data_IF_007496983608
#
_entry.id   IF_007496983608
#
_cell.length_a   1.000
_cell.length_b   1.000
_cell.length_c   1.000
_cell.angle_alpha   90.00
_cell.angle_beta   90.00
_cell.angle_gamma   90.00
#
_symmetry.space_group_name_H-M   'P 1'
#
loop_
_entity.id
_entity.type
_entity.pdbx_description
1 polymer ?
#
# COMPACT_ATOMS: atom_id res chain seq x y z
N UNK A 1 36.62 -4.95 4.98
CA UNK A 1 36.22 -4.35 6.07
C UNK A 1 35.04 -4.70 7.05
N UNK A 2 33.45 -5.57 6.55
CA UNK A 2 32.53 -5.37 7.64
C UNK A 2 33.15 -7.05 8.23
N UNK A 3 33.28 -8.17 7.41
CA UNK A 3 33.76 -8.92 7.87
C UNK A 3 35.12 -9.29 8.68
N UNK A 4 35.92 -8.62 8.54
CA UNK A 4 37.15 -7.94 9.56
C UNK A 4 36.52 -7.39 10.71
N UNK A 5 35.53 -6.93 11.12
CA UNK A 5 35.12 -6.34 12.35
C UNK A 5 35.49 -4.57 12.42
N UNK A 6 35.99 -4.20 11.03
CA UNK A 6 35.93 -2.54 11.01
C UNK A 6 35.20 -1.96 11.53
N UNK A 7 33.89 -2.13 11.26
CA UNK A 7 32.26 -1.45 11.87
C UNK A 7 32.12 -2.17 13.54
N UNK A 8 32.78 -2.48 13.99
CA UNK A 8 32.58 -3.17 14.95
C UNK A 8 33.63 -3.03 16.18
N UNK A 9 32.96 -2.70 17.34
CA UNK A 9 33.62 -2.08 18.91
C UNK A 9 34.34 -0.84 18.44
N UNK A 10 34.06 0.10 18.01
CA UNK A 10 35.10 1.39 17.82
C UNK A 10 34.03 2.42 17.42
N UNK A 11 34.81 3.62 17.26
CA UNK A 11 33.78 4.46 16.46
C UNK A 11 32.93 4.34 15.35
N UNK A 12 33.34 3.39 14.19
CA UNK A 12 32.62 3.50 13.46
C UNK A 12 31.32 2.42 13.52
N UNK A 13 31.31 1.62 14.68
CA UNK A 13 29.81 1.35 15.13
C UNK A 13 28.82 2.12 15.27
N UNK A 14 28.79 3.15 14.97
CA UNK A 14 28.38 4.76 14.49
C UNK A 14 27.95 4.87 13.96
N UNK A 15 28.40 4.01 12.25
CA UNK A 15 27.87 4.31 11.12
C UNK A 15 26.40 3.82 11.20
N UNK A 16 25.63 5.05 10.14
CA UNK A 16 23.81 4.49 9.99
C UNK A 16 24.12 3.81 8.41
N UNK A 17 24.56 4.99 7.33
CA UNK A 17 24.42 5.28 6.15
C UNK A 17 25.93 4.97 5.27
N UNK A 18 25.91 4.12 4.02
CA UNK A 18 27.27 4.06 3.39
C UNK A 18 26.52 4.65 2.21
N UNK A 19 27.64 6.03 1.50
CA UNK A 19 27.11 6.77 0.28
C UNK A 19 28.48 5.42 -0.92
N UNK A 20 28.24 4.85 -1.73
CA UNK A 20 29.33 4.82 -2.62
C UNK A 20 29.41 5.48 -3.97
N UNK A 21 30.10 5.68 -4.35
CA UNK A 21 30.28 6.60 -5.66
C UNK A 21 31.09 6.17 -6.42
N UNK A 22 31.08 6.21 -8.46
CA UNK A 22 32.26 6.13 -9.04
C UNK A 22 32.49 7.97 -9.63
N UNK A 23 31.71 8.74 -9.02
CA UNK A 23 31.50 10.40 -9.47
C UNK A 23 30.34 10.43 -10.66
N UNK A 24 29.82 9.40 -11.80
CA UNK A 24 29.01 9.09 -12.18
C UNK A 24 27.79 8.66 -11.66
N UNK A 25 28.09 7.98 -10.86
CA UNK A 25 26.66 7.08 -10.25
C UNK A 25 27.02 6.83 -9.17
N UNK A 26 26.00 7.22 -8.14
CA UNK A 26 25.76 7.31 -6.87
C UNK A 26 24.79 6.26 -5.86
N UNK A 27 25.29 5.73 -5.39
CA UNK A 27 24.52 4.08 -4.42
C UNK A 27 24.59 4.96 -2.91
N UNK A 28 23.53 4.34 -2.17
CA UNK A 28 23.45 4.71 -0.51
C UNK A 28 22.32 3.63 -0.53
N UNK A 29 22.62 3.06 1.04
CA UNK A 29 22.30 2.33 1.84
C UNK A 29 22.57 1.96 3.38
N UNK A 30 21.54 1.21 3.64
CA UNK A 30 21.52 1.47 5.48
C UNK A 30 22.49 0.14 5.79
N UNK A 31 23.42 0.74 6.95
CA UNK A 31 24.84 -0.27 7.63
C UNK A 31 23.62 -1.65 8.23
N UNK A 32 24.27 -2.83 7.64
CA UNK A 32 23.79 -4.08 8.10
C UNK A 32 24.83 -4.81 7.86
N UNK A 33 24.35 -6.03 9.33
CA UNK A 33 25.13 -7.69 9.21
C UNK A 33 26.16 -7.73 7.43
N UNK A 34 27.09 -8.36 7.64
CA UNK A 34 27.62 -8.73 6.36
C UNK A 34 26.28 -10.08 5.78
N UNK A 35 25.66 -10.82 6.45
CA UNK A 35 24.90 -11.80 5.94
C UNK A 35 23.50 -11.10 5.43
N UNK A 36 23.36 -9.70 5.41
CA UNK A 36 22.01 -8.96 5.65
C UNK A 36 22.59 -7.81 4.50
N UNK A 37 23.63 -7.56 3.59
CA UNK A 37 23.86 -7.03 3.33
C UNK A 37 23.54 -7.54 1.95
N UNK A 38 22.73 -7.36 1.08
CA UNK A 38 22.37 -7.31 -0.78
C UNK A 38 21.98 -6.26 -1.08
N UNK A 39 22.73 -6.85 -2.96
CA UNK A 39 22.75 -5.59 -3.48
C UNK A 39 21.29 -4.97 -4.14
N UNK A 40 20.45 -5.37 -3.69
CA UNK A 40 19.12 -4.71 -3.52
C UNK A 40 18.51 -3.81 -3.18
N UNK A 41 19.27 -3.48 -2.03
CA UNK A 41 19.37 -2.34 -1.03
C UNK A 41 20.23 -1.43 -1.34
N UNK A 42 20.65 -1.17 -2.53
CA UNK A 42 21.52 -0.43 -2.83
C UNK A 42 20.82 0.41 -3.90
N UNK A 43 20.36 1.67 -3.25
CA UNK A 43 19.48 2.68 -3.85
C UNK A 43 19.72 3.85 -4.55
N UNK A 44 19.23 3.92 -5.74
CA UNK A 44 19.91 5.62 -6.63
C UNK A 44 18.76 7.04 -5.74
N UNK A 45 19.49 7.79 -5.78
CA UNK A 45 18.75 8.64 -4.99
C UNK A 45 17.72 9.14 -6.13
N UNK A 46 16.93 9.95 -5.82
CA UNK A 46 15.73 10.58 -6.63
C UNK A 46 15.49 11.90 -6.42
N UNK A 47 14.62 12.50 -7.60
CA UNK A 47 14.07 14.25 -7.17
C UNK A 47 12.19 13.80 -6.71
N UNK A 48 12.16 14.83 -6.74
CA UNK A 48 10.55 15.47 -6.32
C UNK A 48 9.67 14.30 -7.84
N UNK A 49 10.30 14.68 -8.96
CA UNK A 49 9.68 14.78 -10.10
C UNK A 49 10.18 12.99 -10.54
N UNK A 50 10.90 12.60 -9.42
CA UNK A 50 11.26 11.02 -9.97
C UNK A 50 12.32 10.44 -10.78
N UNK A 51 13.30 11.62 -11.10
CA UNK A 51 14.43 11.77 -11.60
C UNK A 51 15.24 11.08 -10.99
N UNK A 52 16.10 9.99 -11.86
CA UNK A 52 17.52 9.44 -10.83
C UNK A 52 18.57 10.40 -10.84
N UNK A 53 19.05 10.66 -9.45
CA UNK A 53 20.17 11.76 -9.28
C UNK A 53 21.67 10.78 -9.41
N UNK A 54 21.88 10.57 -10.23
CA UNK A 54 23.40 9.43 -10.32
C UNK A 54 24.64 10.64 -10.00
N UNK A 55 24.87 12.08 -10.42
CA UNK A 55 26.63 12.19 -10.41
C UNK A 55 26.31 12.58 -8.97
N UNK A 56 27.45 12.72 -8.18
CA UNK A 56 28.02 12.83 -7.12
C UNK A 56 27.87 14.16 -6.55
N UNK A 57 27.99 14.94 -7.30
CA UNK A 57 28.09 16.49 -6.89
C UNK A 57 26.50 16.97 -6.68
N UNK A 58 25.38 16.77 -7.70
CA UNK A 58 24.31 16.64 -7.37
C UNK A 58 23.48 15.92 -6.18
N UNK A 59 23.72 14.77 -6.04
CA UNK A 59 23.61 13.94 -5.10
C UNK A 59 24.28 14.83 -3.54
N UNK A 60 25.42 15.25 -3.24
CA UNK A 60 25.64 16.28 -2.33
C UNK A 60 24.89 17.15 -2.29
N UNK A 61 24.40 17.64 -2.85
CA UNK A 61 23.52 18.85 -2.82
C UNK A 61 22.26 18.64 -2.06
N UNK A 62 21.68 17.72 -2.65
CA UNK A 62 20.03 17.49 -2.25
C UNK A 62 20.16 16.68 -1.12
N UNK A 63 21.41 15.47 -0.98
CA UNK A 63 21.23 14.68 -0.11
C UNK A 63 22.34 14.57 1.16
N UNK A 64 23.51 14.78 1.16
CA UNK A 64 24.60 15.82 1.98
C UNK A 64 24.49 16.93 2.49
N UNK A 65 23.72 17.43 1.91
CA UNK A 65 24.05 19.16 2.25
C UNK A 65 23.06 18.94 3.91
N UNK A 66 23.67 20.09 4.95
CA UNK A 66 23.06 20.37 6.15
C UNK A 66 21.76 21.32 5.93
N UNK A 67 20.93 21.48 6.38
CA UNK A 67 19.76 20.02 7.39
C UNK A 67 19.54 18.71 6.95
N UNK A 68 19.76 18.19 5.73
CA UNK A 68 19.07 17.17 4.99
C UNK A 68 19.62 15.76 5.22
N UNK A 69 20.94 16.07 5.56
CA UNK A 69 21.98 14.64 5.86
C UNK A 69 21.47 14.40 7.24
N UNK A 70 21.02 15.53 8.18
CA UNK A 70 20.63 14.89 9.34
C UNK A 70 19.15 14.87 9.08
N UNK A 71 18.48 15.06 8.44
CA UNK A 71 17.07 14.38 8.45
C UNK A 71 16.98 13.16 7.87
N UNK A 72 17.50 13.05 7.15
CA UNK A 72 18.08 11.46 6.65
C UNK A 72 17.97 10.64 7.76
N UNK A 73 19.22 10.83 8.45
CA UNK A 73 19.34 10.02 9.41
C UNK A 73 18.20 9.77 11.03
N UNK A 74 17.88 11.24 11.33
CA UNK A 74 16.98 11.54 12.46
C UNK A 74 15.93 10.75 12.32
N UNK A 75 15.23 11.58 11.23
CA UNK A 75 13.41 11.35 10.81
C UNK A 75 13.26 10.28 10.17
N UNK A 76 13.73 9.92 9.22
CA UNK A 76 13.79 8.62 7.82
C UNK A 76 14.63 7.50 7.81
N UNK A 77 15.26 7.53 8.81
CA UNK A 77 15.72 5.84 9.04
C UNK A 77 15.08 5.81 10.39
N UNK A 78 14.62 4.01 10.35
CA UNK A 78 13.34 2.98 11.52
C UNK A 78 14.32 2.33 11.59
N UNK A 79 14.62 1.49 12.79
CA UNK A 79 14.75 0.00 13.03
C UNK A 79 13.78 -0.90 12.98
N UNK A 80 14.25 -2.40 12.21
CA UNK A 80 12.81 -3.15 11.82
C UNK A 80 13.88 -4.21 13.12
N UNK A 81 13.27 -4.56 14.16
CA UNK A 81 13.44 -5.42 14.90
C UNK A 81 12.91 -6.99 14.31
N UNK A 82 13.34 -7.72 13.50
CA UNK A 82 12.41 -9.40 13.89
C UNK A 82 13.60 -10.63 14.72
N UNK A 83 12.81 -10.98 15.74
CA UNK A 83 12.74 -11.93 16.56
C UNK A 83 14.12 -11.99 17.25
N UNK A 84 15.27 -11.65 16.57
CA UNK A 84 16.47 -11.57 17.14
C UNK A 84 17.78 -10.93 16.44
N UNK A 85 17.46 -9.86 15.04
CA UNK A 85 18.68 -8.64 14.29
C UNK A 85 17.44 -7.63 14.35
N UNK A 86 18.14 -6.83 14.98
CA UNK A 86 17.93 -5.30 14.54
C UNK A 86 18.81 -4.84 12.81
N UNK A 87 17.83 -4.41 12.29
CA UNK A 87 18.39 -3.76 10.78
C UNK A 87 17.94 -2.34 10.62
N UNK A 88 18.75 -1.88 10.29
CA UNK A 88 18.22 -0.46 10.16
C UNK A 88 17.92 -0.35 8.55
N UNK A 89 16.86 0.61 8.75
CA UNK A 89 16.19 0.72 7.15
C UNK A 89 16.01 2.12 7.30
N UNK A 90 16.78 2.76 6.05
CA UNK A 90 16.59 4.28 5.39
C UNK A 90 15.44 4.08 4.39
N UNK A 91 14.48 5.50 4.85
CA UNK A 91 13.64 5.56 3.76
C UNK A 91 14.06 5.53 2.18
N UNK A 92 13.24 5.62 1.26
CA UNK A 92 13.42 5.42 -0.01
C UNK A 92 13.41 6.78 -0.33
N UNK A 93 13.83 7.57 -1.87
CA UNK A 93 13.81 8.97 -2.09
C UNK A 93 12.15 9.62 -1.68
N UNK A 94 11.51 8.79 -2.55
CA UNK A 94 9.88 9.01 -3.04
C UNK A 94 9.34 9.12 -2.03
N UNK A 95 9.55 8.01 -0.81
CA UNK A 95 9.07 8.11 0.56
C UNK A 95 9.59 9.48 1.40
N UNK A 96 10.24 9.98 1.52
CA UNK A 96 10.93 10.77 2.26
C UNK A 96 10.10 12.24 1.40
N UNK A 97 10.58 12.40 -0.39
CA UNK A 97 9.78 13.74 -1.18
C UNK A 97 7.96 13.33 -0.44
N UNK A 98 7.75 12.15 -0.55
CA UNK A 98 5.85 12.43 -0.12
C UNK A 98 6.08 12.43 1.29
N UNK A 99 6.64 12.68 2.70
CA UNK A 99 6.24 12.74 3.76
C UNK A 99 6.50 14.48 4.20
N UNK A 100 8.03 14.41 3.07
CA UNK A 100 7.92 15.88 2.87
C UNK A 100 7.01 17.00 2.41
N UNK A 101 5.74 16.72 1.40
CA UNK A 101 4.91 17.40 0.62
C UNK A 101 3.44 16.80 2.09
N UNK A 102 3.43 16.18 2.50
CA UNK A 102 2.61 15.88 3.41
C UNK A 102 2.33 17.14 4.62
N UNK A 103 3.97 17.18 4.68
CA UNK A 103 4.09 18.39 5.82
C UNK A 103 3.86 20.13 5.30
N UNK A 104 4.15 20.30 4.18
CA UNK A 104 3.95 21.44 3.44
C UNK A 104 2.12 21.49 3.42
N UNK A 105 1.66 20.51 3.16
CA UNK A 105 -0.35 19.93 2.82
C UNK A 105 -0.40 20.64 4.31
N UNK A 106 -0.19 19.94 4.88
CA UNK A 106 -0.50 20.00 6.87
C UNK A 106 -0.43 21.46 7.76
N UNK A 107 0.72 21.75 7.24
CA UNK A 107 0.97 23.03 7.41
C UNK A 107 0.06 24.75 6.86
N UNK A 108 -0.47 24.06 5.93
CA UNK A 108 -1.68 24.93 4.85
C UNK A 108 -3.01 24.62 5.29
N UNK A 109 -3.34 23.34 6.39
CA UNK A 109 -4.45 22.82 6.40
C UNK A 109 -5.14 22.09 4.86
N UNK A 110 -4.35 21.92 3.65
CA UNK A 110 -4.60 21.24 2.80
C UNK A 110 -4.61 19.49 2.82
N UNK A 111 -5.59 18.99 2.63
CA UNK A 111 -6.00 17.46 2.27
C UNK A 111 -5.44 16.91 1.12
N UNK A 112 -4.78 16.04 0.90
CA UNK A 112 -4.27 15.09 -0.49
C UNK A 112 -3.96 13.94 -0.23
N UNK A 113 -3.03 13.37 -1.24
CA UNK A 113 -3.20 11.94 -1.40
C UNK A 113 -1.84 11.49 -2.28
N UNK A 114 -0.96 10.30 -2.12
CA UNK A 114 0.12 9.93 -2.90
C UNK A 114 -0.30 8.64 -3.12
N UNK A 115 -0.56 9.03 -4.56
CA UNK A 115 0.15 8.01 -4.95
C UNK A 115 1.46 7.41 -5.50
N UNK A 116 1.77 5.73 -4.67
CA UNK A 116 3.00 5.13 -4.78
C UNK A 116 2.56 3.36 -5.19
N UNK A 117 3.11 3.05 -6.39
CA UNK A 117 3.05 1.36 -6.49
C UNK A 117 2.73 0.89 -5.50
N UNK A 118 1.73 -0.44 -5.68
CA UNK A 118 1.65 -1.56 -4.90
C UNK A 118 3.08 -2.14 -4.88
N UNK A 119 3.43 -2.69 -3.15
CA UNK A 119 4.53 -3.21 -3.12
C UNK A 119 5.61 -1.76 -2.52
N UNK A 120 5.37 -0.68 -2.80
CA UNK A 120 6.78 0.14 -2.50
C UNK A 120 6.93 0.99 -1.46
N UNK A 121 6.54 0.19 -0.21
CA UNK A 121 6.04 0.46 1.26
C UNK A 121 5.48 1.61 1.77
N UNK A 122 4.29 1.78 1.06
CA UNK A 122 3.29 2.78 1.20
C UNK A 122 3.04 2.66 2.67
N UNK A 123 2.33 1.58 3.20
CA UNK A 123 2.07 0.98 5.01
C UNK A 123 3.32 1.93 6.44
N UNK A 124 4.50 1.69 5.18
CA UNK A 124 5.22 1.70 6.33
C UNK A 124 5.56 3.83 6.32
N UNK A 125 5.35 4.06 5.37
CA UNK A 125 5.54 5.75 4.63
C UNK A 125 4.44 6.32 5.66
N UNK A 126 3.01 5.50 5.86
CA UNK A 126 2.20 6.54 5.74
C UNK A 126 2.85 6.56 7.48
N UNK A 127 2.83 5.28 8.09
CA UNK A 127 3.34 5.02 9.51
C UNK A 127 3.87 6.23 10.28
N UNK A 128 5.43 6.30 9.46
CA UNK A 128 6.51 7.50 10.30
C UNK A 128 5.75 8.93 9.10
N UNK A 129 5.08 9.11 8.54
CA UNK A 129 4.26 10.20 8.51
C UNK A 129 3.31 10.65 9.70
N UNK A 130 2.70 9.43 9.70
CA UNK A 130 1.85 9.76 10.91
C UNK A 130 2.53 10.14 12.15
N UNK A 131 3.75 9.66 12.76
CA UNK A 131 4.48 9.97 13.56
C UNK A 131 5.01 11.41 13.40
N UNK A 132 5.77 11.67 12.23
CA UNK A 132 6.37 12.77 11.86
C UNK A 132 5.42 14.42 12.34
N UNK A 133 4.25 13.98 11.52
CA UNK A 133 2.84 14.79 11.94
C UNK A 133 2.16 15.06 13.11
N UNK A 134 2.94 13.92 14.27
CA UNK A 134 2.35 14.08 15.77
C UNK A 134 3.29 14.93 16.25
N UNK A 135 4.73 15.38 15.86
CA UNK A 135 5.69 15.97 16.69
C UNK A 135 5.25 17.40 15.64
N UNK A 136 4.69 17.54 14.99
CA UNK A 136 4.49 19.28 14.57
C UNK A 136 4.19 19.93 14.87
N UNK A 137 4.14 21.64 15.09
CA UNK A 137 3.58 22.18 16.34
C UNK A 137 2.11 22.63 15.11
N UNK A 138 1.00 23.30 15.41
CA UNK A 138 0.11 23.29 15.29
C UNK A 138 -1.23 22.21 14.49
N UNK A 139 -0.67 20.87 14.48
CA UNK A 139 -1.65 20.04 14.87
C UNK A 139 -1.54 19.44 15.95
N UNK A 140 -3.01 18.94 16.73
CA UNK A 140 -2.81 18.57 17.99
C UNK A 140 -2.95 17.17 17.74
N UNK A 141 -3.80 16.47 17.20
CA UNK A 141 -4.03 14.75 16.40
C UNK A 141 -2.91 14.36 15.55
N UNK A 142 -2.71 12.92 15.85
CA UNK A 142 -2.60 12.11 14.36
C UNK A 142 -3.30 10.99 14.18
N UNK A 143 -3.94 10.76 13.44
CA UNK A 143 -4.75 9.66 13.58
C UNK A 143 -4.61 8.76 12.01
N UNK A 144 -3.87 7.47 12.35
CA UNK A 144 -3.73 6.47 11.03
C UNK A 144 -4.88 5.44 11.15
N UNK A 145 -5.77 5.60 10.08
CA UNK A 145 -6.54 4.34 9.77
C UNK A 145 -5.82 3.25 8.79
N UNK A 146 -6.14 2.28 9.22
CA UNK A 146 -5.65 1.14 8.47
C UNK A 146 -7.02 0.44 7.85
N UNK A 147 -6.87 -0.52 6.73
CA UNK A 147 -8.08 -1.43 6.28
C UNK A 147 -8.06 -2.91 7.83
N UNK A 148 -9.14 -3.32 8.10
CA UNK A 148 -9.49 -4.23 8.96
C UNK A 148 -8.26 -5.91 8.71
N UNK A 149 -8.69 -5.86 7.51
CA UNK A 149 -7.43 -7.15 7.08
C UNK A 149 -5.75 -6.62 7.00
N UNK A 150 -5.50 -5.39 7.01
CA UNK A 150 -4.13 -4.84 7.19
C UNK A 150 -3.82 -5.11 8.62
N UNK A 151 -4.47 -4.60 9.60
CA UNK A 151 -4.75 -4.56 10.70
C UNK A 151 -4.51 -5.69 11.64
N UNK A 152 -3.85 -6.85 10.98
CA UNK A 152 -3.74 -8.41 11.74
C UNK A 152 -2.89 -8.56 12.55
N UNK A 153 -2.34 -9.48 13.30
CA UNK A 153 -1.43 -9.48 14.63
C UNK A 153 -0.67 -8.85 13.84
N UNK A 154 0.14 -9.66 12.45
CA UNK A 154 1.30 -9.45 12.08
C UNK A 154 1.65 -8.08 11.85
N UNK A 155 1.06 -6.85 11.30
CA UNK A 155 1.26 -5.54 10.99
C UNK A 155 0.91 -4.79 12.36
N UNK A 156 0.14 -5.16 13.59
CA UNK A 156 0.06 -4.66 14.52
C UNK A 156 1.30 -4.76 15.64
N UNK A 157 2.05 -6.17 15.62
CA UNK A 157 3.25 -6.33 16.40
C UNK A 157 4.58 -5.19 15.36
N UNK A 158 4.21 -5.11 13.80
CA UNK A 158 5.52 -4.39 13.41
C UNK A 158 5.15 -2.70 13.99
N UNK A 159 3.89 -2.55 13.40
CA UNK A 159 3.48 -1.23 14.20
C UNK A 159 4.15 -1.18 16.04
N UNK A 160 3.92 -2.10 16.69
CA UNK A 160 3.86 -1.84 18.27
C UNK A 160 5.59 -1.85 18.47
N UNK A 161 6.26 -2.40 17.81
CA UNK A 161 7.90 -2.84 17.70
C UNK A 161 8.77 -1.37 16.79
N UNK A 162 7.55 -0.71 16.09
CA UNK A 162 8.45 0.40 16.03
C UNK A 162 7.74 1.55 16.58
N UNK A 163 7.01 1.06 17.38
CA UNK A 163 6.73 2.23 18.61
C UNK A 163 7.24 2.55 20.23
N UNK A 164 7.87 1.33 20.15
CA UNK A 164 8.39 0.66 21.36
C UNK A 164 10.21 1.25 21.86
N UNK A 165 10.71 1.24 20.00
CA UNK A 165 11.99 2.14 20.12
C UNK A 165 11.65 3.38 20.28
N UNK A 166 10.52 4.27 19.98
CA UNK A 166 10.59 5.41 20.21
C UNK A 166 10.25 6.10 21.93
N UNK A 167 10.21 4.97 22.92
CA UNK A 167 10.37 6.08 23.95
C UNK A 167 11.89 5.69 24.15
N UNK A 168 12.80 6.02 24.02
CA UNK A 168 14.27 5.73 24.36
C UNK A 168 14.72 7.02 23.85
N UNK A 169 14.05 8.09 23.78
CA UNK A 169 14.63 9.19 23.99
C UNK A 169 13.50 10.52 24.32
N UNK A 170 13.71 10.87 26.03
CA UNK A 170 13.55 12.27 26.40
C UNK A 170 12.78 11.51 27.44
N UNK A 171 12.32 10.88 28.21
CA UNK A 171 11.57 10.63 30.03
C UNK A 171 12.27 10.65 31.01
N UNK A 172 13.24 11.87 31.04
CA UNK A 172 14.16 12.69 32.27
C UNK A 172 12.94 13.38 32.62
N UNK A 173 12.04 12.94 33.87
CA UNK A 173 11.10 13.71 34.44
C UNK A 173 9.37 12.96 34.49
N UNK A 174 9.26 14.01 35.12
CA UNK A 174 7.54 13.40 35.39
C UNK A 174 5.99 14.09 34.07
N UNK A 175 7.12 13.89 32.97
CA UNK A 175 5.92 14.05 31.19
C UNK A 175 5.48 12.79 30.96
N UNK A 176 4.22 13.23 30.73
CA UNK A 176 3.51 11.95 30.55
C UNK A 176 4.10 11.69 28.94
N UNK A 177 3.72 10.05 29.11
CA UNK A 177 4.36 8.95 27.84
C UNK A 177 3.66 10.17 26.48
N UNK A 178 4.32 9.46 25.29
CA UNK A 178 3.73 9.92 24.14
C UNK A 178 2.98 8.53 23.70
N UNK A 179 1.65 8.52 24.00
CA UNK A 179 0.54 7.42 23.99
C UNK A 179 0.66 7.28 22.65
N UNK A 180 1.41 6.41 21.88
CA UNK A 180 0.68 5.31 20.73
C UNK A 180 0.27 4.22 21.17
N UNK A 181 -1.19 4.49 21.08
CA UNK A 181 -2.69 3.19 20.70
C UNK A 181 -2.35 2.52 19.63
N UNK A 182 -2.17 1.14 19.62
CA UNK A 182 -2.23 0.29 18.18
C UNK A 182 -3.15 -0.64 18.61
N UNK A 183 -4.15 -0.62 18.01
CA UNK A 183 -5.61 -1.57 17.96
C UNK A 183 -6.23 -2.02 19.24
N UNK A 184 -6.54 -1.12 19.82
CA UNK A 184 -7.13 -1.16 21.57
C UNK A 184 -8.10 -2.43 21.49
N UNK A 185 -7.79 -3.06 22.85
CA UNK A 185 -9.04 -4.19 22.66
C UNK A 185 -10.81 -3.46 23.22
N UNK A 186 -11.04 -2.36 23.29
CA UNK A 186 -11.97 -1.92 23.80
C UNK A 186 -11.76 -0.63 22.76
N UNK A 187 -13.46 0.21 22.45
CA UNK A 187 -13.34 1.62 22.05
C UNK A 187 -13.70 2.47 23.29
N UNK A 188 -13.51 2.38 24.35
CA UNK A 188 -13.59 2.75 25.92
C UNK A 188 -12.01 3.28 25.82
N UNK A 189 -11.04 2.57 25.62
CA UNK A 189 -9.91 2.93 25.95
C UNK A 189 -9.14 4.13 24.91
N UNK A 190 -9.81 3.75 23.62
CA UNK A 190 -9.63 4.74 22.47
C UNK A 190 -10.31 5.92 22.64
N UNK A 191 -11.24 5.96 23.41
CA UNK A 191 -12.45 7.21 23.47
C UNK A 191 -11.39 7.76 24.70
N UNK A 192 -11.06 7.05 25.82
CA UNK A 192 -10.33 7.63 27.03
C UNK A 192 -8.71 8.61 26.36
N UNK A 193 -8.58 8.36 25.25
CA UNK A 193 -6.97 8.57 25.08
C UNK A 193 -7.41 9.83 24.03
N UNK A 194 -8.85 9.29 23.06
CA UNK A 194 -8.93 10.56 21.81
C UNK A 194 -9.94 11.89 22.71
N UNK A 195 -9.82 11.95 24.41
CA UNK A 195 -10.15 12.74 25.18
C UNK A 195 -9.48 13.18 26.14
N UNK A 196 -7.76 12.68 26.33
CA UNK A 196 -6.84 13.09 26.82
C UNK A 196 -6.14 14.85 26.39
N UNK A 197 -5.65 15.24 27.09
CA UNK A 197 -5.05 16.46 27.33
C UNK A 197 -4.30 16.71 25.88
N UNK A 198 -4.37 17.75 25.20
CA UNK A 198 -3.98 17.99 23.55
C UNK A 198 -2.39 18.06 23.76
N UNK A 199 -1.60 18.18 24.89
CA UNK A 199 -0.19 18.44 25.18
C UNK A 199 0.84 16.40 24.58
N UNK A 200 -0.31 15.90 24.97
CA UNK A 200 0.54 14.66 24.39
C UNK A 200 0.63 14.34 22.74
N UNK A 201 1.37 14.42 22.06
CA UNK A 201 1.71 14.03 20.53
C UNK A 201 1.32 12.58 20.74
N UNK A 202 -0.01 12.47 20.52
CA UNK A 202 -0.64 11.09 20.89
C UNK A 202 -0.88 10.54 19.23
N UNK A 203 -0.39 9.81 18.46
CA UNK A 203 -0.61 8.74 17.94
C UNK A 203 -1.67 7.94 18.03
N UNK A 204 -2.52 8.02 16.74
CA UNK A 204 -3.81 6.82 17.02
C UNK A 204 -3.56 5.64 16.15
N UNK A 205 -3.21 4.37 15.83
CA UNK A 205 -3.63 3.38 15.01
C UNK A 205 -4.41 3.05 14.89
N UNK A 206 -5.81 3.08 14.34
CA UNK A 206 -7.17 2.00 14.26
C UNK A 206 -7.92 2.22 13.40
N UNK A 207 -8.81 1.04 13.33
CA UNK A 207 -9.65 0.76 12.23
C UNK A 207 -10.82 1.76 12.19
N UNK A 208 -11.48 2.04 11.42
CA UNK A 208 -12.83 3.05 10.96
C UNK A 208 -13.76 2.34 11.84
N UNK A 209 -14.21 0.77 12.14
CA UNK A 209 -15.23 0.63 12.74
C UNK A 209 -15.13 1.18 14.85
N UNK A 210 -13.47 0.96 15.14
CA UNK A 210 -13.03 1.14 16.27
C UNK A 210 -12.99 2.64 16.53
N UNK A 211 -12.84 4.00 15.65
CA UNK A 211 -12.95 4.97 15.22
C UNK A 211 -14.48 5.33 15.65
N UNK A 212 -15.19 4.44 14.80
CA UNK A 212 -16.87 5.25 14.78
C UNK A 212 -17.01 4.89 16.27
N UNK A 213 -16.84 3.49 16.92
CA UNK A 213 -16.96 3.32 18.50
C UNK A 213 -16.53 3.90 19.24
N UNK A 214 -15.27 3.99 19.07
CA UNK A 214 -15.04 5.61 20.15
C UNK A 214 -15.40 6.71 20.37
N UNK A 215 -15.76 7.47 19.33
CA UNK A 215 -16.81 9.00 19.08
C UNK A 215 -18.11 8.67 19.66
N UNK A 216 -18.78 7.14 19.12
CA UNK A 216 -20.38 7.13 19.47
C UNK A 216 -20.05 7.25 21.93
N UNK A 217 -18.67 6.41 21.68
CA UNK A 217 -18.51 6.48 23.27
C UNK A 217 -18.52 7.71 23.81
N UNK A 218 -17.79 8.41 23.30
CA UNK A 218 -17.41 9.67 23.69
C UNK A 218 -18.47 11.18 23.67
N UNK A 219 -19.17 11.05 23.05
CA UNK A 219 -20.10 11.53 22.85
C UNK A 219 -21.36 11.18 23.94
N UNK A 220 -21.23 10.15 24.31
CA UNK A 220 -22.39 9.58 25.30
C UNK A 220 -21.52 9.88 26.80
N UNK A 221 -20.33 9.47 26.73
CA UNK A 221 -19.61 9.82 28.35
C UNK A 221 -19.58 11.73 28.40
N UNK A 222 -19.64 12.47 27.45
CA UNK A 222 -20.01 13.88 27.26
C UNK A 222 -21.68 14.52 28.49
N UNK A 223 -22.32 13.32 27.41
CA UNK A 223 -23.93 13.79 27.98
C UNK A 223 -24.29 13.37 29.21
N UNK A 224 -23.73 11.82 29.68
CA UNK A 224 -23.77 11.93 30.79
C UNK A 224 -23.07 12.66 32.38
N UNK A 225 -21.46 13.14 31.94
CA UNK A 225 -20.47 13.93 32.96
C UNK A 225 -20.67 14.71 33.12
N UNK A 226 -21.31 15.97 31.60
CA UNK A 226 -21.37 17.16 31.76
C UNK A 226 -19.89 18.19 31.53
N UNK A 227 -19.33 16.96 30.88
CA UNK A 227 -17.62 17.58 30.54
C UNK A 227 -17.43 18.16 29.21
N UNK A 228 -16.84 19.31 28.95
CA UNK A 228 -16.46 20.24 27.90
C UNK A 228 -15.72 19.14 26.91
N UNK A 229 -15.35 17.92 26.97
CA UNK A 229 -14.15 17.53 26.61
C UNK A 229 -14.01 16.56 24.83
N UNK A 230 -15.68 16.49 24.34
CA UNK A 230 -15.80 15.82 23.37
C UNK A 230 -15.79 17.43 22.47
N UNK A 231 -16.41 18.44 23.02
CA UNK A 231 -16.32 19.59 22.23
C UNK A 231 -15.38 20.25 21.99
N UNK A 232 -14.10 20.35 22.60
CA UNK A 232 -12.74 20.51 22.73
C UNK A 232 -12.24 19.83 21.62
N UNK A 233 -12.11 18.74 21.28
CA UNK A 233 -11.74 17.50 20.59
C UNK A 233 -12.09 17.93 19.27
N UNK A 234 -13.50 18.16 19.11
CA UNK A 234 -13.88 18.85 17.72
C UNK A 234 -13.39 19.82 16.92
N UNK A 235 -13.11 20.84 17.90
CA UNK A 235 -12.44 22.25 17.67
C UNK A 235 -10.99 22.01 17.16
N UNK A 236 -9.94 20.69 17.65
CA UNK A 236 -8.74 20.60 17.52
C UNK A 236 -8.46 20.32 15.58
N UNK A 237 -7.32 20.53 15.25
CA UNK A 237 -6.57 20.26 13.89
C UNK A 237 -6.06 19.16 14.25
N UNK A 238 -6.75 17.99 13.53
CA UNK A 238 -6.27 16.44 13.74
C UNK A 238 -6.29 15.84 12.35
N UNK A 239 -4.95 15.48 12.02
CA UNK A 239 -4.59 14.81 10.67
C UNK A 239 -4.58 13.62 10.94
N UNK A 240 -5.94 13.07 9.87
CA UNK A 240 -5.99 11.69 9.09
C UNK A 240 -5.12 11.17 8.54
N UNK A 241 -4.41 9.98 8.41
CA UNK A 241 -3.40 9.63 7.54
C UNK A 241 -4.02 8.00 7.42
N UNK A 242 -4.65 8.08 6.04
CA UNK A 242 -5.38 6.69 5.25
C UNK A 242 -4.52 5.77 4.76
N UNK A 243 -4.29 4.39 5.35
CA UNK A 243 -3.47 3.76 4.66
C UNK A 243 -4.64 2.76 3.44
N UNK A 244 -4.05 2.15 2.64
CA UNK A 244 -5.13 1.68 1.22
C UNK A 244 -6.10 2.39 1.16
N UNK A 245 -6.34 3.35 0.88
CA UNK A 245 -7.52 4.59 1.39
C UNK A 245 -9.11 4.42 0.80
N UNK A 246 -8.36 3.60 -0.19
CA UNK A 246 -10.52 3.13 -0.88
C UNK A 246 -10.68 1.39 0.14
N UNK A 247 -9.96 0.62 0.60
CA UNK A 247 -10.62 -0.07 1.15
C UNK A 247 -10.95 0.14 2.81
N UNK A 248 -9.81 1.13 3.33
CA UNK A 248 -10.00 1.80 4.71
C UNK A 248 -11.14 2.64 5.07
N UNK A 249 -11.61 3.49 4.28
CA UNK A 249 -12.40 4.31 4.14
C UNK A 249 -13.14 4.83 2.58
N UNK A 250 -14.57 4.81 2.97
CA UNK A 250 -15.61 5.37 1.86
C UNK A 250 -15.92 6.81 1.96
N UNK A 251 -16.07 7.36 1.11
CA UNK A 251 -16.51 8.91 0.78
C UNK A 251 -17.77 9.23 1.75
N UNK A 252 -18.76 8.75 2.23
CA UNK A 252 -19.77 8.91 2.85
C UNK A 252 -19.08 8.68 4.40
N UNK A 253 -18.19 7.88 4.70
CA UNK A 253 -17.78 7.79 6.16
C UNK A 253 -17.01 8.89 6.18
N UNK A 254 -16.03 9.13 5.35
CA UNK A 254 -14.81 10.45 5.58
C UNK A 254 -15.86 11.99 5.31
N UNK A 255 -16.84 11.84 4.84
CA UNK A 255 -17.70 12.88 5.02
C UNK A 255 -18.59 13.47 6.50
N UNK A 256 -18.71 12.22 6.89
CA UNK A 256 -19.20 11.86 7.96
C UNK A 256 -18.33 12.76 9.54
N UNK A 257 -17.05 12.32 9.18
CA UNK A 257 -16.09 12.22 10.28
C UNK A 257 -15.50 13.92 9.95
N UNK A 258 -15.62 14.65 8.59
CA UNK A 258 -15.20 15.86 8.11
C UNK A 258 -16.39 16.86 9.00
N UNK A 259 -17.76 16.57 8.95
CA UNK A 259 -18.48 16.83 9.90
C UNK A 259 -18.47 17.35 11.45
N UNK A 260 -17.59 15.91 11.80
CA UNK A 260 -17.38 15.83 13.30
C UNK A 260 -16.14 16.79 13.34
N UNK A 261 -15.04 16.77 12.32
CA UNK A 261 -14.13 17.13 13.02
C UNK A 261 -13.67 18.36 11.52
N UNK A 262 -14.13 20.01 11.41
CA UNK A 262 -14.25 20.70 10.39
C UNK A 262 -12.68 20.95 10.29
N UNK A 263 -12.36 20.91 10.94
CA UNK A 263 -10.41 21.40 10.71
C UNK A 263 -9.84 20.31 10.70
N UNK A 264 -10.27 19.31 10.35
CA UNK A 264 -9.86 17.58 9.87
C UNK A 264 -8.31 17.97 8.70
N UNK A 265 -7.45 17.64 8.79
CA UNK A 265 -6.69 17.63 7.20
C UNK A 265 -6.77 15.86 7.04
N UNK A 266 -6.80 15.51 5.91
CA UNK A 266 -6.89 13.92 5.61
C UNK A 266 -5.92 13.85 4.44
N UNK A 267 -4.91 12.84 4.53
CA UNK A 267 -3.67 12.35 3.59
C UNK A 267 -4.22 10.80 3.62
N UNK A 268 -4.50 10.57 1.92
CA UNK A 268 -4.42 9.13 1.30
C UNK A 268 -3.67 8.55 1.05
N UNK A 269 -3.23 7.34 1.16
CA UNK A 269 -2.41 6.50 0.70
C UNK A 269 -2.78 5.27 -0.68
N UNK A 270 -2.48 5.35 -1.79
CA UNK A 270 -2.87 4.08 -2.82
C UNK A 270 -2.64 4.32 -3.58
N UNK A 271 -2.09 2.52 -3.96
CA UNK A 271 -1.49 2.90 -5.33
C UNK A 271 -2.44 2.07 -6.40
N UNK A 272 -3.68 2.37 -6.44
CA UNK A 272 -4.78 2.33 -7.16
C UNK A 272 -5.70 3.27 -7.20
N UNK A 273 -5.18 4.57 -7.29
CA UNK A 273 -6.15 6.42 -7.42
C UNK A 273 -7.31 5.68 -8.42
N UNK A 274 -8.54 6.24 -7.95
CA UNK A 274 -9.91 6.15 -8.54
C UNK A 274 -9.58 7.38 -9.90
N UNK A 275 -9.71 7.62 -11.02
CA UNK A 275 -9.66 8.82 -11.67
C UNK A 275 -11.12 8.35 -12.51
N UNK A 276 -11.57 9.51 -13.00
CA UNK A 276 -12.80 9.87 -14.07
C UNK A 276 -13.10 8.53 -14.76
N UNK A 277 -11.98 7.87 -15.38
CA UNK A 277 -12.24 6.51 -16.49
C UNK A 277 -12.13 5.58 -15.95
N UNK A 278 -12.18 5.24 -14.45
CA UNK A 278 -12.48 4.06 -14.17
C UNK A 278 -13.30 3.83 -12.96
N UNK A 279 -14.12 4.72 -12.24
CA UNK A 279 -15.00 4.89 -11.69
C UNK A 279 -16.41 3.81 -11.84
N UNK A 280 -16.43 2.91 -11.17
CA UNK A 280 -17.00 2.05 -11.26
C UNK A 280 -18.42 2.56 -10.86
N UNK A 281 -19.43 2.31 -12.00
CA UNK A 281 -21.09 2.56 -11.76
C UNK A 281 -21.15 1.88 -10.85
N UNK A 282 -21.23 2.69 -9.63
CA UNK A 282 -21.78 1.65 -8.11
C UNK A 282 -23.07 2.16 -8.02
N UNK A 283 -24.27 1.23 -7.81
CA UNK A 283 -25.70 1.87 -7.70
C UNK A 283 -25.63 2.52 -6.61
N UNK A 284 -25.45 3.39 -6.60
CA UNK A 284 -24.98 5.07 -5.45
C UNK A 284 -25.03 6.04 -5.70
N UNK A 285 -25.14 7.10 -5.48
CA UNK A 285 -24.81 8.69 -5.52
C UNK A 285 -23.90 8.78 -6.00
N UNK A 286 -22.42 8.33 -5.65
CA UNK A 286 -20.90 9.10 -5.96
C UNK A 286 -20.32 7.99 -5.85
N UNK A 287 -19.77 7.93 -7.32
CA UNK A 287 -18.53 7.24 -7.71
C UNK A 287 -17.41 8.45 -7.95
N UNK A 288 -16.88 8.86 -6.69
CA UNK A 288 -15.89 10.01 -6.03
C UNK A 288 -14.80 9.08 -6.72
N UNK A 289 -13.89 10.35 -7.62
CA UNK A 289 -12.15 10.14 -7.41
C UNK A 289 -11.17 10.16 -6.41
N UNK A 290 -10.48 9.71 -6.21
CA UNK A 290 -9.59 9.61 -5.29
C UNK A 290 -9.16 11.22 -5.21
N UNK A 291 -9.25 11.79 -6.23
CA UNK A 291 -8.82 13.78 -5.95
C UNK A 291 -10.47 14.25 -5.65
N UNK A 292 -11.45 13.90 -5.79
CA UNK A 292 -12.65 14.21 -4.81
C UNK A 292 -13.02 14.13 -3.76
N UNK A 293 -12.42 12.71 -2.93
CA UNK A 293 -12.12 12.67 -1.63
C UNK A 293 -11.26 13.34 -1.09
N UNK A 294 -9.90 13.26 -1.39
CA UNK A 294 -8.89 13.69 -0.73
C UNK A 294 -7.81 14.89 -0.77
N UNK A 295 -7.89 14.96 -2.13
CA UNK A 295 -7.84 16.40 -3.04
C UNK A 295 -7.00 16.22 -3.81
N UNK A 296 -5.74 17.26 -3.72
CA UNK A 296 -4.93 17.16 -4.77
C UNK A 296 -3.57 15.67 -4.82
N UNK A 297 -3.02 15.38 -5.46
CA UNK A 297 -1.98 14.49 -5.80
C UNK A 297 -0.72 15.39 -5.08
N UNK A 298 -0.14 14.86 -3.58
CA UNK A 298 1.08 15.22 -3.06
C UNK A 298 2.29 15.12 -3.85
N UNK A 299 2.46 13.42 -3.61
CA UNK A 299 3.82 13.08 -4.63
C UNK A 299 3.25 11.74 -5.58
N UNK A 300 3.95 11.63 -6.99
CA UNK A 300 3.62 10.29 -7.22
C UNK A 300 4.77 9.35 -7.07
N UNK A 301 4.71 7.87 -7.18
CA UNK A 301 5.95 6.85 -7.45
C UNK A 301 5.07 5.72 -7.75
N UNK A 302 5.22 5.85 -9.29
CA UNK A 302 4.49 5.12 -10.29
C UNK A 302 5.30 3.44 -10.52
N UNK A 303 4.23 2.40 -10.96
CA UNK A 303 5.11 1.28 -11.31
C UNK A 303 5.85 0.99 -12.24
N UNK A 304 6.05 2.02 -13.00
CA UNK A 304 7.57 2.52 -14.02
C UNK A 304 8.49 3.12 -13.25
N UNK A 305 8.45 3.81 -12.49
CA UNK A 305 9.54 4.01 -11.57
C UNK A 305 9.93 2.78 -11.02
N UNK A 306 9.03 1.82 -10.12
CA UNK A 306 9.35 1.02 -8.79
C UNK A 306 10.01 -0.16 -9.90
N UNK A 307 9.92 -0.33 -10.92
CA UNK A 307 10.31 -1.15 -12.04
C UNK A 307 11.68 -0.81 -12.63
N UNK A 308 12.09 0.80 -12.77
CA UNK A 308 13.36 1.30 -13.27
C UNK A 308 14.37 1.11 -11.97
N UNK A 309 14.20 0.87 -10.73
CA UNK A 309 14.17 1.11 -9.79
C UNK A 309 15.04 -0.85 -9.42
N UNK A 310 14.17 -1.69 -9.88
CA UNK A 310 14.11 -2.84 -8.99
C UNK A 310 13.39 -2.80 -7.84
N UNK A 311 12.76 -1.82 -7.58
CA UNK A 311 12.44 -2.04 -6.37
C UNK A 311 10.70 -3.61 -6.26
N UNK A 312 10.36 -3.56 -7.85
CA UNK A 312 9.16 -4.63 -7.49
C UNK A 312 9.26 -5.29 -9.04
N UNK A 313 9.56 -6.78 -8.72
CA UNK A 313 9.21 -7.41 -10.18
C UNK A 313 8.13 -7.04 -11.19
N UNK A 314 8.66 -7.49 -12.82
CA UNK A 314 7.93 -7.17 -13.82
C UNK A 314 6.70 -8.24 -13.79
N UNK A 315 5.94 -8.17 -14.53
CA UNK A 315 4.42 -9.26 -14.51
C UNK A 315 5.00 -9.91 -16.01
N UNK A 316 4.57 -11.17 -15.95
CA UNK A 316 4.55 -12.03 -16.68
C UNK A 316 3.38 -12.13 -17.02
N UNK A 317 2.68 -11.78 -17.87
CA UNK A 317 1.00 -12.06 -18.04
C UNK A 317 0.76 -12.79 -19.35
N UNK A 318 0.37 -14.07 -19.01
CA UNK A 318 -0.26 -15.62 -20.56
C UNK A 318 -0.89 -15.44 -20.04
N UNK A 319 -1.87 -15.75 -21.46
CA UNK A 319 -3.19 -15.97 -21.73
C UNK A 319 -3.08 -17.11 -21.98
N UNK A 320 -3.92 -18.14 -21.34
CA UNK A 320 -4.30 -19.57 -21.64
C UNK A 320 -5.70 -19.49 -22.05
N UNK A 321 -5.57 -20.32 -22.99
CA UNK A 321 -7.00 -20.19 -24.41
C UNK A 321 -7.34 -21.44 -24.13
N UNK A 322 -8.53 -22.05 -22.75
CA UNK A 322 -9.40 -22.93 -22.80
C UNK A 322 -10.38 -23.52 -23.75
N UNK A 323 -10.80 -22.32 -24.39
CA UNK A 323 -12.21 -22.06 -25.35
C UNK A 323 -10.98 -22.66 -26.94
N UNK A 324 -11.62 -23.70 -27.88
CA UNK A 324 -10.41 -23.64 -28.90
C UNK A 324 -11.37 -22.14 -29.82
N UNK A 325 -9.99 -21.83 -30.61
CA UNK A 325 -10.47 -20.54 -31.48
C UNK A 325 -11.25 -21.03 -32.45
N UNK A 326 -11.48 -21.93 -33.38
CA UNK A 326 -12.14 -21.83 -34.06
C UNK A 326 -13.63 -22.23 -33.77
N UNK A 327 -13.84 -23.15 -32.50
CA UNK A 327 -15.64 -22.99 -31.96
C UNK A 327 -15.84 -21.45 -31.62
N UNK A 328 -14.88 -20.38 -30.87
CA UNK A 328 -14.94 -19.33 -30.51
C UNK A 328 -15.68 -18.66 -31.92
N UNK A 329 -15.03 -18.32 -33.19
CA UNK A 329 -14.75 -18.09 -34.36
C UNK A 329 -16.18 -18.40 -35.17
N UNK A 330 -17.05 -19.53 -35.07
CA UNK A 330 -17.56 -20.45 -35.65
C UNK A 330 -19.26 -19.53 -34.66
N UNK A 331 -18.77 -19.11 -33.30
CA UNK A 331 -19.61 -18.97 -32.46
C UNK A 331 -20.02 -17.37 -33.08
N UNK A 332 -19.07 -16.42 -33.08
CA UNK A 332 -19.38 -15.47 -33.28
C UNK A 332 -19.45 -15.00 -34.64
N UNK A 333 -19.33 -15.64 -35.47
CA UNK A 333 -20.19 -15.91 -37.02
C UNK A 333 -21.84 -16.29 -37.21
N UNK A 334 -22.30 -16.92 -36.29
CA UNK A 334 -23.26 -17.43 -35.68
C UNK A 334 -24.54 -15.74 -35.45
N UNK A 335 -23.67 -15.66 -34.57
CA UNK A 335 -23.98 -14.29 -33.80
C UNK A 335 -24.26 -13.32 -34.37
N UNK A 336 -22.96 -12.96 -35.82
CA UNK A 336 -22.91 -11.96 -36.19
C UNK A 336 -24.17 -11.87 -37.68
N UNK A 337 -24.58 -12.89 -38.21
CA UNK A 337 -25.47 -13.16 -39.42
C UNK A 337 -27.19 -13.45 -37.87
N UNK A 338 -26.99 -13.36 -37.30
CA UNK A 338 -28.32 -13.01 -36.49
C UNK A 338 -28.68 -11.61 -36.32
N UNK A 339 -28.01 -10.32 -36.10
CA UNK A 339 -27.85 -8.87 -36.71
C UNK A 339 -28.21 -8.57 -37.92
N UNK A 340 -29.38 -7.84 -37.72
CA UNK A 340 -29.66 -7.42 -39.19
C UNK A 340 -28.99 -6.84 -39.65
N UNK A 341 -27.66 -6.11 -39.54
CA UNK A 341 -27.04 -4.99 -40.33
C UNK A 341 -26.00 -5.69 -40.31
N UNK A 342 -25.64 -6.95 -40.34
CA UNK A 342 -25.11 -8.03 -40.83
C UNK A 342 -24.99 -9.51 -41.47
N UNK A 343 -26.83 -9.21 -41.33
CA UNK A 343 -27.31 -10.69 -41.79
C UNK A 343 -26.78 -10.66 -43.67
N UNK A 344 -27.22 -9.92 -44.33
CA UNK A 344 -26.78 -9.50 -45.76
C UNK A 344 -25.25 -9.53 -45.93
N UNK A 345 -24.36 -9.70 -45.10
CA UNK A 345 -22.89 -9.64 -45.66
C UNK A 345 -22.96 -11.02 -45.85
N UNK A 346 -21.30 -11.02 -47.17
CA UNK A 346 -20.92 -12.52 -47.32
C UNK A 346 -19.83 -13.24 -46.22
N UNK A 347 -20.00 -14.65 -46.26
CA UNK A 347 -19.43 -15.49 -45.43
C UNK A 347 -17.73 -14.67 -45.30
N UNK A 348 -17.13 -14.22 -46.33
CA UNK A 348 -15.91 -13.25 -46.66
C UNK A 348 -15.81 -12.71 -45.75
N UNK A 349 -16.89 -11.19 -45.81
CA UNK A 349 -16.60 -10.39 -45.05
C UNK A 349 -16.80 -10.61 -43.53
N UNK A 350 -17.86 -11.50 -42.92
CA UNK A 350 -18.03 -11.49 -41.74
C UNK A 350 -16.78 -12.35 -41.09
N UNK A 351 -15.93 -13.35 -41.62
CA UNK A 351 -14.92 -13.75 -41.14
C UNK A 351 -13.55 -13.15 -41.36
N UNK A 352 -13.78 -11.76 -42.14
CA UNK A 352 -12.56 -10.96 -42.15
C UNK A 352 -12.67 -9.30 -40.74
N UNK A 353 -14.05 -9.51 -40.35
CA UNK A 353 -14.39 -8.60 -39.09
C UNK A 353 -13.83 -9.33 -37.92
N UNK A 354 -13.97 -10.77 -38.41
CA UNK A 354 -13.55 -11.97 -36.74
C UNK A 354 -12.13 -11.98 -36.86
N UNK A 355 -11.52 -12.19 -38.19
CA UNK A 355 -10.36 -12.17 -37.92
C UNK A 355 -9.46 -10.49 -37.21
N UNK A 356 -10.49 -9.61 -37.33
CA UNK A 356 -9.53 -7.88 -37.18
C UNK A 356 -9.94 -7.71 -35.97
N UNK A 357 -11.21 -8.94 -34.95
CA UNK A 357 -11.39 -8.40 -33.81
C UNK A 357 -10.49 -8.88 -32.76
N UNK A 358 -9.94 -7.95 -31.88
CA UNK A 358 -9.33 -8.21 -30.80
C UNK A 358 -10.03 -8.91 -29.82
N UNK A 359 -8.88 -10.04 -29.09
CA UNK A 359 -9.33 -11.41 -28.24
C UNK A 359 -9.90 -10.72 -27.52
N UNK A 360 -10.11 -9.90 -26.55
CA UNK A 360 -11.17 -9.01 -25.94
C UNK A 360 -12.43 -9.39 -26.14
N UNK A 361 -12.92 -9.13 -27.52
CA UNK A 361 -13.97 -8.47 -28.07
C UNK A 361 -14.50 -9.93 -28.24
N UNK A 362 -13.71 -10.97 -28.96
CA UNK A 362 -13.88 -12.50 -29.43
C UNK A 362 -14.83 -12.96 -28.33
N UNK A 363 -13.98 -13.02 -27.07
CA UNK A 363 -14.22 -13.19 -25.65
C UNK A 363 -15.56 -12.95 -25.25
N UNK A 364 -16.26 -11.86 -25.55
CA UNK A 364 -17.29 -10.78 -25.23
C UNK A 364 -18.40 -11.62 -25.90
N UNK A 365 -18.17 -12.60 -26.43
CA UNK A 365 -19.47 -13.41 -27.32
C UNK A 365 -19.81 -14.83 -27.13
N UNK A 366 -18.46 -15.24 -26.10
CA UNK A 366 -18.66 -16.55 -25.06
C UNK A 366 -20.00 -16.46 -23.98
N UNK A 367 -20.23 -17.25 -23.75
CA UNK A 367 -21.46 -17.51 -22.04
C UNK A 367 -20.87 -17.69 -21.19
N UNK A 368 -20.86 -16.58 -19.84
CA UNK A 368 -19.65 -16.92 -18.74
C UNK A 368 -20.12 -18.51 -18.47
N UNK A 369 -21.22 -18.58 -18.44
CA UNK A 369 -20.94 -20.50 -17.69
C UNK A 369 -20.31 -21.47 -18.86
N UNK A 370 -19.62 -21.11 -20.12
CA UNK A 370 -18.60 -22.12 -20.46
C UNK A 370 -17.59 -22.18 -19.56
N UNK A 371 -16.81 -20.76 -18.63
CA UNK A 371 -16.02 -20.88 -17.35
C UNK A 371 -16.74 -21.74 -16.38
N UNK A 372 -17.67 -21.70 -15.85
CA UNK A 372 -18.24 -22.13 -15.03
C UNK A 372 -18.48 -23.75 -15.13
N UNK A 373 -18.66 -24.10 -16.38
CA UNK A 373 -18.66 -25.72 -16.67
C UNK A 373 -17.38 -26.48 -15.96
N UNK A 374 -17.51 -28.00 -15.62
CA UNK A 374 -16.37 -28.88 -15.42
C UNK A 374 -15.49 -29.39 -15.77
N UNK A 375 -15.82 -29.14 -17.20
CA UNK A 375 -14.82 -29.76 -18.33
C UNK A 375 -13.41 -28.52 -18.57
N UNK A 376 -14.60 -27.32 -18.69
CA UNK A 376 -13.19 -26.23 -18.35
C UNK A 376 -12.42 -25.81 -17.18
N UNK A 377 -13.16 -26.54 -15.76
CA UNK A 377 -12.54 -26.29 -14.52
C UNK A 377 -11.21 -27.06 -14.61
N UNK A 378 -11.51 -28.54 -15.18
CA UNK A 378 -10.39 -29.89 -15.37
C UNK A 378 -9.47 -29.39 -16.14
N UNK A 379 -9.66 -28.70 -16.93
CA UNK A 379 -8.34 -27.65 -18.27
C UNK A 379 -7.65 -27.15 -17.64
N UNK A 380 -8.21 -26.28 -16.89
CA UNK A 380 -7.63 -24.83 -15.85
C UNK A 380 -6.29 -26.28 -14.89
N UNK A 381 -7.38 -26.59 -14.39
CA UNK A 381 -6.28 -28.03 -12.72
C UNK A 381 -5.49 -28.82 -13.70
N UNK A 382 -5.62 -29.07 -14.95
CA UNK A 382 -4.53 -30.32 -15.62
C UNK A 382 -3.18 -28.99 -16.22
N UNK A 383 -3.71 -27.77 -16.18
CA UNK A 383 -2.67 -26.96 -16.91
C UNK A 383 -2.02 -26.67 -15.63
N UNK A 384 -2.40 -26.16 -14.54
CA UNK A 384 -1.82 -25.77 -13.69
C UNK A 384 -0.98 -26.49 -13.06
N UNK A 385 -1.53 -27.85 -12.82
CA UNK A 385 -0.38 -29.22 -12.36
C UNK A 385 0.68 -30.02 -13.66
N UNK A 386 0.58 -29.57 -14.66
CA UNK A 386 1.15 -30.18 -15.74
C UNK A 386 2.70 -30.17 -15.16
N UNK A 387 3.65 -31.07 -15.06
CA UNK A 387 4.58 -31.29 -14.61
C UNK A 387 5.64 -30.07 -15.08
N UNK A 388 5.56 -30.26 -16.44
CA UNK A 388 6.54 -28.99 -16.73
C UNK A 388 6.34 -27.93 -16.46
N UNK A 389 4.78 -26.99 -16.43
CA UNK A 389 4.76 -25.92 -15.92
C UNK A 389 4.65 -25.81 -14.59
N UNK A 390 4.74 -26.50 -13.53
CA UNK A 390 4.91 -26.48 -12.26
C UNK A 390 6.15 -26.31 -11.89
N UNK A 391 6.61 -27.54 -12.26
CA UNK A 391 8.36 -27.00 -11.74
C UNK A 391 8.88 -25.82 -12.42
N UNK A 392 8.70 -25.34 -13.64
CA UNK A 392 9.15 -23.95 -13.70
C UNK A 392 8.21 -22.73 -12.80
N UNK A 393 7.19 -22.63 -12.66
CA UNK A 393 6.57 -21.59 -12.40
C UNK A 393 6.69 -21.68 -11.02
N UNK A 394 6.76 -22.86 -10.40
CA UNK A 394 7.11 -23.21 -8.42
C UNK A 394 8.40 -22.77 -8.12
N UNK A 395 9.47 -23.22 -9.30
CA UNK A 395 10.99 -22.64 -9.19
C UNK A 395 11.25 -24.11 -7.83
N UNK A 396 11.47 -25.22 -8.83
CA UNK A 396 11.47 -26.71 -7.93
C UNK A 396 12.79 -26.74 -7.80
N UNK A 397 13.38 -27.05 -6.31
CA UNK A 397 15.07 -27.59 -5.33
C UNK A 397 14.91 -28.51 -4.82
N UNK A 398 15.58 -29.69 -5.52
CA UNK A 398 15.48 -31.04 -4.58
C UNK A 398 14.11 -31.73 -4.05
N UNK A 399 13.02 -31.61 -5.20
CA UNK A 399 12.13 -32.00 -5.17
C UNK A 399 10.85 -31.40 -4.62
N UNK A 400 11.39 -30.41 -3.66
CA UNK A 400 10.17 -29.14 -3.30
C UNK A 400 10.41 -28.27 -4.29
N UNK A 401 8.57 -27.62 -3.99
CA UNK A 401 8.72 -26.30 -4.25
C UNK A 401 9.45 -24.64 -4.25
N UNK A 402 10.00 -23.81 -4.43
CA UNK A 402 10.49 -22.56 -3.74
C UNK A 402 9.45 -21.63 -3.48
N UNK A 403 8.77 -21.42 -4.51
CA UNK A 403 7.55 -20.34 -4.02
C UNK A 403 5.74 -21.39 -4.12
N UNK A 404 4.94 -20.14 -3.99
CA UNK A 404 3.61 -20.94 -3.71
C UNK A 404 2.64 -20.02 -4.60
N UNK A 405 1.51 -20.54 -4.78
CA UNK A 405 0.50 -19.41 -5.81
C UNK A 405 -1.03 -19.45 -5.47
N UNK A 406 -1.67 -18.31 -5.69
CA UNK A 406 -2.62 -18.37 -5.86
C UNK A 406 -3.48 -18.18 -6.50
N UNK A 407 -4.78 -19.13 -6.72
CA UNK A 407 -6.09 -19.29 -7.70
C UNK A 407 -7.19 -18.24 -7.09
N UNK A 408 -7.44 -17.01 -7.99
CA UNK A 408 -8.32 -16.25 -7.56
C UNK A 408 -9.59 -16.63 -8.62
N UNK A 409 -10.91 -17.22 -8.12
CA UNK A 409 -12.21 -17.15 -9.01
C UNK A 409 -12.69 -16.17 -8.98
N UNK A 410 -13.63 -15.87 -9.93
CA UNK A 410 -14.96 -14.99 -10.02
C UNK A 410 -16.02 -15.06 -8.76
N UNK A 411 -16.01 -16.26 -8.03
CA UNK A 411 -17.24 -16.26 -7.05
C UNK A 411 -16.61 -17.16 -6.00
N UNK A 412 -17.76 -17.41 -4.79
CA UNK A 412 -17.41 -18.29 -4.10
C UNK A 412 -17.95 -19.32 -4.23
N UNK A 413 -18.98 -19.59 -5.39
CA UNK A 413 -19.34 -21.25 -5.73
C UNK A 413 -18.13 -22.12 -6.62
N UNK A 414 -17.56 -20.85 -7.61
CA UNK A 414 -16.77 -21.52 -8.92
C UNK A 414 -15.15 -22.13 -7.37
N UNK A 415 -14.80 -20.59 -6.10
CA UNK A 415 -14.15 -21.63 -5.60
C UNK A 415 -14.25 -22.68 -5.27
N UNK A 416 -15.40 -23.16 -4.45
CA UNK A 416 -15.85 -24.38 -3.93
C UNK A 416 -15.79 -25.75 -5.08
N UNK A 417 -16.26 -25.59 -6.44
CA UNK A 417 -15.90 -26.13 -7.31
C UNK A 417 -14.61 -26.49 -7.54
N UNK A 418 -13.47 -25.90 -7.79
CA UNK A 418 -12.33 -25.68 -8.34
C UNK A 418 -11.56 -26.49 -6.60
N UNK A 419 -12.09 -26.10 -5.90
CA UNK A 419 -11.20 -27.00 -4.72
C UNK A 419 -11.94 -28.62 -4.14
N UNK A 420 -12.74 -28.77 -5.02
CA UNK A 420 -13.40 -30.42 -5.11
C UNK A 420 -12.59 -30.92 -5.68
N UNK A 421 -12.87 -29.99 -7.44
CA UNK A 421 -11.69 -31.05 -8.30
C UNK A 421 -10.77 -31.23 -8.11
N UNK A 422 -9.85 -30.28 -7.33
CA UNK A 422 -8.87 -29.78 -6.98
C UNK A 422 -8.53 -31.46 -6.04
N UNK A 423 -9.40 -31.62 -5.19
CA UNK A 423 -9.33 -32.52 -4.05
C UNK A 423 -9.30 -33.96 -4.73
N UNK A 424 -10.35 -34.15 -5.42
CA UNK A 424 -10.80 -35.53 -5.85
C UNK A 424 -9.20 -35.64 -6.96
N UNK A 425 -8.60 -34.92 -7.41
CA UNK A 425 -7.32 -35.38 -8.36
C UNK A 425 -6.45 -36.03 -7.04
N UNK A 426 -6.21 -35.40 -6.21
CA UNK A 426 -5.00 -35.62 -5.10
C UNK A 426 -5.43 -37.00 -4.25
N UNK A 427 -6.86 -37.45 -4.48
CA UNK A 427 -7.22 -39.07 -4.40
C UNK A 427 -6.49 -40.12 -5.22
#
# INVERSE_FOLDING_TARGET
YAEEGMFRNNIFSTLQLFVVSNEQTTRYFANALPKDLHPKFLFSWRTKDNEKVENLYEFCKQVLNIPDAHRLIADYTIVSEDQDNKTLMVLHPYQVHAIQALFIAANKHQSGYVWHATGSGKTLTSFVSTKLLARKSGIDRTIMLVDRKDLDNQTTTEFTKFASEFNTGISSGNAKANSLIVGTGSAKELSETLLADANANVVIITTRQKLDAALKYAKKQEEKKGTNRFQKLMGQHIVFVVDECHRALSAENMEEIKKMFPKSTWFGFTGTPIFPENRKQAKGQLARTTHDQYGEVLHTYTIKNALEDGSVLGFQVEHENTVEPTSLENKIYRKLKEVETYAEYSPEQINRMIDQMEPVKKESYLDPTVFESDEHIQKVIHKMFRPDNAYTKFDFRNGRPTKSAILTTSSIDMAKKYYRAIKEMTK
#
